data_IF_532624584020
#
_entry.id   IF_532624584020
#
_cell.length_a   1.000
_cell.length_b   1.000
_cell.length_c   1.000
_cell.angle_alpha   90.00
_cell.angle_beta   90.00
_cell.angle_gamma   90.00
#
_symmetry.space_group_name_H-M   'P 1'
#
loop_
_entity.id
_entity.type
_entity.pdbx_description
1 polymer ?
#
# COMPACT_ATOMS: atom_id res chain seq x y z
N UNK A 1 72.17 -17.01 -12.54
CA UNK A 1 71.64 -17.78 -11.43
C UNK A 1 70.08 -16.16 -11.64
N UNK A 2 68.98 -17.01 -11.69
CA UNK A 2 67.79 -16.23 -12.06
C UNK A 2 67.08 -15.36 -10.80
N UNK A 3 67.20 -14.40 -11.03
CA UNK A 3 66.56 -12.93 -10.38
C UNK A 3 65.10 -13.34 -10.40
N UNK A 4 64.27 -14.16 -9.27
CA UNK A 4 63.27 -14.13 -9.44
C UNK A 4 62.64 -12.92 -8.50
N UNK A 5 61.77 -11.55 -9.56
CA UNK A 5 60.88 -10.68 -8.86
C UNK A 5 59.56 -11.15 -8.20
N UNK A 6 59.53 -11.60 -7.00
CA UNK A 6 58.37 -11.94 -6.39
C UNK A 6 57.64 -10.35 -6.82
N UNK A 7 56.60 -10.36 -7.44
CA UNK A 7 55.76 -9.09 -7.36
C UNK A 7 55.19 -9.08 -6.30
N UNK A 8 55.55 -8.54 -4.84
CA UNK A 8 54.41 -8.67 -4.04
C UNK A 8 53.25 -7.64 -4.02
N UNK A 9 52.45 -8.88 -5.03
CA UNK A 9 50.72 -8.09 -4.16
C UNK A 9 50.27 -7.90 -2.88
N UNK A 10 50.08 -6.79 -2.58
CA UNK A 10 49.94 -6.63 -0.98
C UNK A 10 48.58 -6.87 -0.68
N UNK A 11 48.27 -7.80 -0.35
CA UNK A 11 47.17 -8.65 0.22
C UNK A 11 47.06 -7.22 1.51
N UNK A 12 46.04 -7.29 1.20
CA UNK A 12 45.48 -6.13 2.52
C UNK A 12 45.32 -7.05 3.97
N UNK A 13 45.95 -6.53 5.17
CA UNK A 13 45.59 -7.34 6.15
C UNK A 13 44.25 -7.99 5.94
N UNK A 14 43.81 -9.09 6.21
CA UNK A 14 42.76 -10.08 6.27
C UNK A 14 41.25 -9.51 7.18
N UNK A 15 42.25 -9.06 8.15
CA UNK A 15 41.03 -7.89 8.95
C UNK A 15 40.76 -6.66 8.60
N UNK A 16 41.30 -5.85 7.73
CA UNK A 16 40.73 -4.95 7.11
C UNK A 16 39.96 -4.79 5.91
N UNK A 17 40.08 -6.25 5.63
CA UNK A 17 39.26 -6.56 4.56
C UNK A 17 37.91 -6.98 4.90
N UNK A 18 37.87 -7.21 6.60
CA UNK A 18 36.90 -7.97 6.57
C UNK A 18 36.34 -6.62 7.72
N UNK A 19 36.61 -6.04 7.62
CA UNK A 19 36.10 -5.13 8.52
C UNK A 19 35.42 -3.80 7.68
N UNK A 20 36.29 -3.84 6.65
CA UNK A 20 35.40 -3.05 5.17
C UNK A 20 34.11 -3.73 4.77
N UNK A 21 34.46 -4.94 4.12
CA UNK A 21 32.97 -5.91 4.26
C UNK A 21 31.87 -5.38 5.23
N UNK A 22 31.96 -5.79 6.51
CA UNK A 22 30.83 -5.44 8.03
C UNK A 22 30.58 -4.26 7.13
N UNK A 23 31.69 -3.29 7.20
CA UNK A 23 30.68 -1.56 7.21
C UNK A 23 30.38 -1.42 5.96
N UNK A 24 30.16 -2.09 4.71
CA UNK A 24 29.25 -2.09 3.94
C UNK A 24 28.18 -2.96 3.94
N UNK A 25 28.26 -4.30 4.32
CA UNK A 25 27.28 -4.88 5.26
C UNK A 25 25.96 -4.19 5.63
N UNK A 26 26.79 -3.72 6.66
CA UNK A 26 25.55 -2.74 7.70
C UNK A 26 25.31 -1.69 6.63
N UNK A 27 25.67 -0.82 6.30
CA UNK A 27 25.44 0.22 5.07
C UNK A 27 24.58 -0.36 4.23
N UNK A 28 24.44 -0.94 3.31
CA UNK A 28 23.48 -1.47 2.89
C UNK A 28 22.38 -2.31 3.67
N UNK A 29 22.24 -2.79 4.61
CA UNK A 29 21.21 -3.27 5.52
C UNK A 29 20.60 -2.14 6.22
N UNK A 30 21.21 -1.17 6.47
CA UNK A 30 20.76 0.12 7.20
C UNK A 30 19.83 0.97 5.82
N UNK A 31 20.30 0.90 4.49
CA UNK A 31 19.51 1.73 3.64
C UNK A 31 18.32 0.78 3.10
N UNK A 32 18.22 -0.45 3.17
CA UNK A 32 17.13 -1.56 2.67
C UNK A 32 15.98 -1.47 4.20
N UNK A 33 16.44 -1.40 5.34
CA UNK A 33 15.64 -1.32 6.38
C UNK A 33 14.96 0.06 6.25
N UNK A 34 15.70 0.92 5.59
CA UNK A 34 15.22 2.59 5.87
C UNK A 34 14.33 2.57 4.75
N UNK A 35 14.64 2.01 3.83
CA UNK A 35 14.12 2.33 2.15
C UNK A 35 12.63 1.33 2.14
N UNK A 36 12.75 0.08 2.87
CA UNK A 36 11.78 -0.73 2.42
C UNK A 36 10.85 -0.62 3.87
N UNK A 37 11.11 -0.25 5.16
CA UNK A 37 10.27 -0.91 6.10
C UNK A 37 10.06 0.96 7.14
N UNK A 38 11.27 1.76 7.16
CA UNK A 38 11.49 3.19 7.90
C UNK A 38 11.21 4.39 7.39
N UNK A 39 10.86 4.42 6.18
CA UNK A 39 10.72 5.75 5.28
C UNK A 39 9.17 6.11 5.36
N UNK A 40 7.93 4.95 5.63
CA UNK A 40 6.70 5.18 5.29
C UNK A 40 6.43 5.40 6.98
N UNK A 41 6.80 5.59 8.37
CA UNK A 41 6.35 5.43 9.14
C UNK A 41 7.09 7.31 9.39
N UNK A 42 8.28 7.90 8.68
CA UNK A 42 8.48 8.87 9.28
C UNK A 42 8.01 9.59 8.38
N UNK A 43 7.18 9.15 6.89
CA UNK A 43 6.25 9.82 5.85
C UNK A 43 5.30 10.05 6.39
N UNK A 44 4.56 9.36 7.51
CA UNK A 44 3.04 9.32 7.58
C UNK A 44 3.23 10.38 9.07
N UNK A 45 4.08 9.83 10.00
CA UNK A 45 4.03 10.31 11.12
C UNK A 45 4.42 12.06 11.55
N UNK A 46 4.62 13.14 10.07
CA UNK A 46 4.55 14.37 9.83
C UNK A 46 3.04 14.84 9.41
N UNK A 47 1.97 14.03 9.30
CA UNK A 47 0.89 14.38 9.03
C UNK A 47 -0.59 14.11 10.02
N UNK A 48 -0.88 15.24 10.41
CA UNK A 48 -2.04 15.29 11.41
C UNK A 48 -3.44 15.28 10.73
N UNK A 49 -4.31 15.11 11.08
CA UNK A 49 -6.14 15.58 10.93
C UNK A 49 -5.95 16.91 10.70
N UNK A 50 -7.09 17.45 9.99
CA UNK A 50 -7.59 18.74 9.80
C UNK A 50 -8.25 19.22 10.84
N UNK A 51 -7.81 20.57 11.52
CA UNK A 51 -9.10 21.12 12.24
C UNK A 51 -10.37 20.69 12.14
N UNK A 52 -11.33 20.79 13.01
CA UNK A 52 -12.40 20.57 12.61
C UNK A 52 -12.86 21.61 13.75
N UNK A 53 -14.43 22.89 13.54
CA UNK A 53 -14.31 23.21 14.45
C UNK A 53 -15.81 22.70 15.13
N UNK A 54 -15.54 22.84 16.88
CA UNK A 54 -16.49 22.42 17.31
C UNK A 54 -17.57 23.60 17.11
N UNK A 55 -19.02 22.83 17.27
CA UNK A 55 -20.36 23.72 18.27
C UNK A 55 -20.15 23.89 19.59
N UNK A 56 -20.48 25.58 19.72
CA UNK A 56 -20.22 26.44 20.78
C UNK A 56 -20.78 25.45 21.97
N UNK A 57 -21.43 24.33 22.40
CA UNK A 57 -22.27 23.59 23.36
C UNK A 57 -21.68 21.93 23.72
N UNK A 58 -20.43 21.23 22.64
CA UNK A 58 -19.97 19.93 22.99
C UNK A 58 -18.85 20.20 24.23
N UNK A 59 -19.17 19.24 24.71
CA UNK A 59 -17.60 18.89 25.50
C UNK A 59 -16.40 18.26 24.37
N UNK A 60 -15.31 18.92 24.72
CA UNK A 60 -14.23 18.87 24.11
C UNK A 60 -13.93 16.58 23.69
N UNK A 61 -14.42 15.77 24.47
CA UNK A 61 -14.38 14.65 24.27
C UNK A 61 -15.23 14.21 23.73
N UNK A 62 -16.54 14.45 24.04
CA UNK A 62 -17.51 13.86 22.79
C UNK A 62 -17.37 14.64 21.54
N UNK A 63 -16.72 15.64 21.65
CA UNK A 63 -16.50 16.78 19.74
C UNK A 63 -15.38 15.74 18.95
N UNK A 64 -14.65 15.46 20.05
CA UNK A 64 -13.45 14.31 19.11
C UNK A 64 -13.86 12.94 19.20
N UNK A 65 -14.97 12.44 19.70
CA UNK A 65 -15.58 11.34 19.09
C UNK A 65 -16.69 11.12 18.31
N UNK A 66 -17.42 12.74 18.05
CA UNK A 66 -17.90 12.91 16.56
C UNK A 66 -17.38 13.27 15.62
N UNK A 67 -15.76 13.61 15.36
CA UNK A 67 -15.01 13.67 14.21
C UNK A 67 -14.91 12.38 13.59
N UNK A 68 -15.31 12.37 12.27
CA UNK A 68 -15.08 11.46 11.50
C UNK A 68 -13.91 11.40 10.63
N UNK A 69 -12.95 10.84 11.14
CA UNK A 69 -11.38 10.91 10.74
C UNK A 69 -11.81 9.96 9.17
N UNK A 70 -11.79 10.12 8.14
CA UNK A 70 -11.91 9.67 6.80
C UNK A 70 -9.88 9.60 5.75
N UNK A 71 -9.65 8.57 5.33
CA UNK A 71 -8.44 8.38 4.50
C UNK A 71 -9.43 8.24 3.27
N UNK A 72 -8.68 8.95 2.09
CA UNK A 72 -9.35 8.61 0.71
C UNK A 72 -7.85 8.20 0.14
N UNK A 73 -8.07 7.22 -0.97
CA UNK A 73 -6.76 6.60 -1.78
C UNK A 73 -7.63 6.30 -3.21
N UNK A 74 -6.74 6.41 -3.80
CA UNK A 74 -7.03 6.30 -5.43
C UNK A 74 -6.17 5.38 -6.21
N UNK A 75 -6.52 4.35 -7.33
CA UNK A 75 -5.62 4.21 -8.52
C UNK A 75 -4.37 3.08 -8.11
N UNK A 76 -4.94 2.77 -7.26
CA UNK A 76 -3.80 1.58 -6.25
C UNK A 76 -3.02 0.29 -7.67
N UNK A 77 -3.74 0.31 -8.51
CA UNK A 77 -3.42 -0.83 -9.92
C UNK A 77 -3.23 -1.43 -9.46
N UNK A 78 -3.44 -2.32 -8.54
CA UNK A 78 -2.95 -3.61 -8.61
C UNK A 78 -2.42 -4.69 -9.82
N UNK A 79 -1.32 -4.86 -9.56
CA UNK A 79 -0.62 -5.60 -11.35
C UNK A 79 -1.05 -6.95 -11.66
N UNK A 80 -1.75 -7.29 -12.85
CA UNK A 80 -2.38 -7.90 -13.41
C UNK A 80 -1.05 -9.44 -13.69
N UNK A 81 -2.01 -10.50 -14.08
CA UNK A 81 -0.92 -11.62 -14.72
C UNK A 81 -0.40 -10.85 -16.18
N UNK A 82 -1.24 -10.52 -16.60
CA UNK A 82 -1.29 -10.55 -18.10
C UNK A 82 -0.05 -9.75 -18.52
N UNK A 83 -0.01 -8.44 -18.03
CA UNK A 83 1.06 -7.17 -18.14
C UNK A 83 2.10 -7.00 -17.38
N UNK A 84 1.79 -7.43 -16.27
CA UNK A 84 2.77 -6.68 -14.81
C UNK A 84 3.57 -7.72 -14.81
N UNK A 85 5.22 -6.85 -14.72
CA UNK A 85 6.29 -7.56 -14.39
C UNK A 85 6.70 -8.24 -13.01
N UNK A 86 6.77 -9.18 -12.84
CA UNK A 86 6.59 -10.04 -11.26
C UNK A 86 7.48 -9.55 -10.23
N UNK A 87 8.58 -8.15 -10.36
CA UNK A 87 10.05 -7.67 -9.74
C UNK A 87 8.60 -6.31 -9.26
N UNK A 88 8.22 -5.59 -10.51
CA UNK A 88 7.44 -4.62 -10.04
C UNK A 88 6.48 -4.99 -9.35
N UNK A 89 5.47 -6.14 -9.82
CA UNK A 89 4.25 -6.50 -8.56
C UNK A 89 4.92 -6.81 -7.27
N UNK A 90 6.26 -7.79 -7.34
CA UNK A 90 6.34 -7.90 -5.67
C UNK A 90 7.08 -6.40 -4.82
N UNK A 91 7.74 -5.28 -5.84
CA UNK A 91 8.23 -3.88 -5.15
C UNK A 91 7.39 -3.22 -4.68
N UNK A 92 6.26 -2.83 -5.76
CA UNK A 92 4.94 -1.43 -5.62
C UNK A 92 4.31 -2.33 -4.74
N UNK A 93 3.54 -3.76 -4.29
CA UNK A 93 2.28 -4.65 -3.71
C UNK A 93 3.29 -4.27 -1.99
N UNK A 94 4.88 -4.82 -1.83
CA UNK A 94 5.54 -4.44 -0.93
C UNK A 94 5.02 -2.79 0.12
N UNK A 95 5.14 -1.52 -0.77
CA UNK A 95 5.13 -0.65 -0.78
C UNK A 95 3.58 -0.05 -0.35
N UNK A 96 2.58 -0.43 -1.13
CA UNK A 96 1.63 -0.40 -0.83
C UNK A 96 0.62 -0.85 0.46
N UNK A 97 1.37 -1.82 0.77
CA UNK A 97 0.94 -2.40 2.08
C UNK A 97 1.47 -1.96 3.51
N UNK A 98 2.46 -1.63 2.96
CA UNK A 98 3.41 -1.14 4.57
C UNK A 98 3.01 0.38 4.15
N UNK A 99 2.87 1.31 3.10
CA UNK A 99 2.00 2.66 3.44
C UNK A 99 0.51 2.35 4.09
N UNK A 100 0.23 1.46 3.44
CA UNK A 100 -1.17 1.32 4.05
C UNK A 100 -1.54 0.95 5.56
N UNK A 101 -1.05 0.03 5.83
CA UNK A 101 -0.83 -0.67 7.85
C UNK A 101 -0.22 0.16 8.17
N UNK A 102 1.34 1.44 7.87
CA UNK A 102 1.55 2.38 8.68
C UNK A 102 0.20 3.40 8.90
N UNK A 103 -0.31 3.50 7.83
CA UNK A 103 -1.60 5.03 7.88
C UNK A 103 -2.50 4.50 8.89
N UNK A 104 -2.78 3.30 8.80
CA UNK A 104 -3.85 2.66 9.69
C UNK A 104 -3.30 2.60 11.29
N UNK A 105 -1.98 2.46 11.50
CA UNK A 105 -1.57 2.21 12.74
C UNK A 105 -1.33 3.66 13.43
N UNK A 106 -0.88 4.82 12.73
CA UNK A 106 -0.34 6.07 13.14
C UNK A 106 -1.66 6.79 13.06
N UNK A 107 -2.38 6.96 11.96
CA UNK A 107 -3.64 7.78 11.54
C UNK A 107 -5.12 7.68 12.25
N UNK A 108 -5.13 6.24 12.54
CA UNK A 108 -6.37 5.38 13.21
C UNK A 108 -7.46 6.05 12.66
N UNK A 109 -7.76 5.50 11.10
CA UNK A 109 -9.19 6.24 10.58
C UNK A 109 -10.39 5.16 10.93
N UNK A 110 -11.67 6.16 10.82
CA UNK A 110 -12.48 5.67 11.47
C UNK A 110 -13.07 4.65 9.89
N UNK A 111 -13.02 5.46 8.87
CA UNK A 111 -13.33 4.85 7.49
C UNK A 111 -12.08 5.26 6.46
N UNK A 112 -12.16 4.44 5.35
CA UNK A 112 -11.18 4.44 4.22
C UNK A 112 -11.99 4.63 2.98
N UNK A 113 -11.54 5.20 1.94
CA UNK A 113 -12.34 5.28 0.48
C UNK A 113 -11.28 4.86 -0.26
N UNK A 114 -11.30 4.10 -1.23
CA UNK A 114 -10.70 3.56 -2.41
C UNK A 114 -11.68 3.69 -3.59
N UNK A 115 -11.13 5.07 -4.29
CA UNK A 115 -11.68 5.40 -5.33
C UNK A 115 -11.50 5.21 -6.38
N UNK A 116 -11.55 3.83 -6.53
CA UNK A 116 -11.38 2.93 -8.24
C UNK A 116 -10.01 2.40 -8.81
N UNK A 117 -9.83 1.87 -9.45
CA UNK A 117 -8.84 1.58 -10.30
C UNK A 117 -7.94 0.67 -9.21
N UNK A 118 -8.79 -0.15 -8.71
CA UNK A 118 -8.17 -1.15 -7.77
C UNK A 118 -7.26 -1.93 -8.07
N UNK A 119 -7.84 -3.01 -9.37
CA UNK A 119 -6.85 -3.68 -10.21
C UNK A 119 -6.59 -2.92 -11.47
N UNK A 120 -5.35 -3.07 -12.37
CA UNK A 120 -4.91 -2.67 -13.46
C UNK A 120 -5.41 -3.38 -14.60
N UNK A 121 -5.72 -4.91 -14.31
CA UNK A 121 -6.82 -5.31 -15.13
C UNK A 121 -7.28 -6.44 -15.20
N UNK A 122 -8.50 -5.61 -14.42
CA UNK A 122 -9.48 -6.34 -13.84
C UNK A 122 -10.70 -6.32 -15.18
N UNK A 123 -10.62 -5.49 -15.89
CA UNK A 123 -11.35 -5.63 -17.22
C UNK A 123 -10.83 -6.58 -17.95
N UNK A 124 -9.70 -6.74 -18.02
CA UNK A 124 -9.31 -8.34 -18.86
C UNK A 124 -8.85 -9.88 -17.58
N UNK A 125 -8.97 -9.69 -16.76
CA UNK A 125 -8.43 -10.59 -15.85
C UNK A 125 -9.87 -11.95 -15.80
N UNK A 126 -9.11 -13.10 -15.81
CA UNK A 126 -10.15 -14.65 -16.29
C UNK A 126 -10.51 -14.60 -14.47
N UNK A 127 -11.31 -15.38 -14.83
CA UNK A 127 -12.33 -15.83 -13.19
C UNK A 127 -10.84 -15.99 -12.01
N UNK A 128 -9.88 -16.74 -12.35
CA UNK A 128 -8.75 -17.43 -11.48
C UNK A 128 -7.66 -16.32 -11.14
N UNK A 129 -7.48 -15.52 -11.92
CA UNK A 129 -6.58 -14.10 -11.75
C UNK A 129 -7.63 -13.41 -10.99
N UNK A 130 -8.65 -13.11 -11.17
CA UNK A 130 -9.52 -11.87 -10.12
C UNK A 130 -9.76 -12.77 -9.25
N UNK A 131 -9.54 -13.88 -9.36
CA UNK A 131 -9.38 -14.21 -7.11
C UNK A 131 -8.15 -14.04 -6.77
N UNK A 132 -7.15 -14.45 -7.59
CA UNK A 132 -5.84 -14.46 -6.95
C UNK A 132 -5.82 -12.60 -6.11
N UNK A 133 -5.81 -11.85 -7.62
CA UNK A 133 -5.58 -10.42 -7.70
C UNK A 133 -6.55 -9.74 -5.70
N UNK A 134 -8.16 -10.15 -6.15
CA UNK A 134 -8.91 -10.42 -4.93
C UNK A 134 -8.26 -10.43 -3.47
N UNK A 135 -7.45 -11.85 -3.84
CA UNK A 135 -6.63 -12.36 -2.33
C UNK A 135 -5.78 -11.64 -1.78
N UNK A 136 -5.15 -10.91 -2.92
CA UNK A 136 -3.89 -10.05 -2.65
C UNK A 136 -4.35 -8.46 -2.04
N UNK A 137 -5.41 -7.71 -2.77
CA UNK A 137 -5.90 -6.91 -2.26
C UNK A 137 -6.36 -7.03 -0.66
N UNK A 138 -7.32 -7.91 -0.45
CA UNK A 138 -7.60 -8.24 1.02
C UNK A 138 -6.72 -8.48 2.26
N UNK A 139 -5.24 -8.85 1.28
CA UNK A 139 -4.16 -8.96 2.56
C UNK A 139 -3.45 -7.48 2.24
N UNK A 140 -3.05 -6.99 1.37
CA UNK A 140 -2.63 -5.85 1.65
C UNK A 140 -3.44 -4.59 2.47
N UNK A 141 -4.79 -4.24 2.11
CA UNK A 141 -5.97 -3.66 2.56
C UNK A 141 -6.43 -4.38 4.01
N UNK A 142 -6.09 -5.16 4.46
CA UNK A 142 -6.28 -5.70 6.03
C UNK A 142 -6.75 -4.46 6.65
N UNK A 143 -7.76 -4.41 7.35
CA UNK A 143 -7.72 -3.13 8.67
C UNK A 143 -7.95 -3.75 9.80
N UNK A 144 -8.21 -2.91 11.04
CA UNK A 144 -8.84 -3.64 11.91
C UNK A 144 -10.98 -3.37 12.10
N UNK A 145 -11.63 -4.28 12.67
CA UNK A 145 -13.05 -4.31 12.77
C UNK A 145 -13.79 -2.82 12.78
N UNK A 146 -13.06 -1.91 14.10
CA UNK A 146 -13.58 -0.31 13.77
C UNK A 146 -13.28 0.67 12.74
N UNK A 147 -12.40 0.26 11.48
CA UNK A 147 -11.89 1.17 10.59
C UNK A 147 -13.37 0.48 9.45
N UNK A 148 -14.00 1.04 8.82
CA UNK A 148 -14.98 0.89 7.84
C UNK A 148 -13.85 0.74 6.21
N UNK A 149 -13.96 -0.33 5.30
CA UNK A 149 -13.61 0.10 4.03
C UNK A 149 -14.36 0.32 2.84
N UNK A 150 -14.56 0.69 2.27
CA UNK A 150 -15.86 1.51 1.39
C UNK A 150 -14.52 1.47 0.02
N UNK A 151 -15.20 0.92 -1.32
CA UNK A 151 -14.51 0.32 -2.24
C UNK A 151 -14.99 1.05 -3.36
N UNK A 152 -15.11 2.33 -4.45
CA UNK A 152 -15.64 2.71 -5.57
C UNK A 152 -14.87 1.53 -6.95
N UNK A 153 -16.05 1.18 -7.68
CA UNK A 153 -15.10 0.86 -9.02
C UNK A 153 -15.17 1.95 -10.04
N UNK A 154 -13.55 1.24 -10.52
CA UNK A 154 -13.18 2.27 -11.97
C UNK A 154 -12.81 1.36 -12.95
N UNK A 155 -12.75 2.25 -13.95
CA UNK A 155 -12.55 1.85 -15.04
C UNK A 155 -11.31 0.50 -15.92
N UNK A 156 -10.31 0.40 -15.01
CA UNK A 156 -9.47 -0.76 -14.82
C UNK A 156 -10.10 -2.31 -14.11
N UNK A 157 -11.28 -1.06 -13.49
CA UNK A 157 -11.72 -2.79 -12.74
C UNK A 157 -12.67 -3.26 -13.36
N UNK A 158 -13.75 -2.58 -13.85
CA UNK A 158 -14.74 -3.41 -15.00
C UNK A 158 -14.55 -3.46 -16.71
N UNK A 159 -13.79 -2.26 -17.01
CA UNK A 159 -13.94 -1.64 -17.93
C UNK A 159 -14.69 -0.18 -18.55
N UNK A 160 -13.99 0.42 -19.32
CA UNK A 160 -14.90 1.64 -20.25
C UNK A 160 -16.21 0.87 -21.20
N UNK A 161 -17.14 1.61 -21.25
CA UNK A 161 -18.01 1.64 -22.00
C UNK A 161 -18.43 0.28 -22.78
N UNK A 162 -18.08 0.09 -23.78
CA UNK A 162 -18.23 -1.38 -24.86
C UNK A 162 -17.25 -2.50 -23.97
N UNK A 163 -16.14 -2.16 -23.00
CA UNK A 163 -15.59 -3.32 -22.29
C UNK A 163 -16.49 -4.02 -21.29
N UNK A 164 -17.37 -2.75 -20.73
CA UNK A 164 -17.99 -2.74 -19.34
C UNK A 164 -19.09 -4.04 -19.60
N UNK A 165 -19.18 -5.48 -19.01
CA UNK A 165 -20.17 -6.46 -19.14
C UNK A 165 -20.74 -6.31 -17.90
N UNK A 166 -22.14 -7.35 -17.99
CA UNK A 166 -22.68 -7.48 -16.50
C UNK A 166 -21.86 -8.57 -15.58
N UNK A 167 -20.67 -9.61 -16.40
CA UNK A 167 -20.14 -10.53 -15.24
C UNK A 167 -19.30 -9.35 -14.77
N UNK A 168 -18.49 -8.94 -15.22
CA UNK A 168 -17.59 -7.79 -14.69
C UNK A 168 -18.36 -6.78 -13.33
N UNK A 169 -19.08 -6.56 -13.73
CA UNK A 169 -20.13 -5.03 -12.36
C UNK A 169 -20.28 -6.47 -11.78
N UNK A 170 -20.71 -7.80 -11.97
CA UNK A 170 -21.42 -8.02 -10.71
C UNK A 170 -20.59 -9.14 -9.79
N UNK A 171 -19.41 -9.19 -10.30
CA UNK A 171 -17.96 -10.02 -9.46
C UNK A 171 -17.37 -8.78 -8.96
N UNK A 172 -17.50 -7.74 -9.28
CA UNK A 172 -16.43 -6.52 -8.32
C UNK A 172 -17.86 -6.47 -7.27
N UNK A 173 -19.25 -6.23 -7.31
CA UNK A 173 -20.24 -6.05 -6.60
C UNK A 173 -20.40 -6.77 -5.39
N UNK A 174 -19.97 -8.03 -5.93
CA UNK A 174 -19.80 -9.20 -4.76
C UNK A 174 -18.45 -9.11 -3.88
N UNK A 175 -17.69 -8.86 -4.36
CA UNK A 175 -16.32 -8.73 -3.61
C UNK A 175 -16.32 -7.94 -2.80
N UNK A 176 -16.73 -6.24 -3.09
CA UNK A 176 -16.72 -5.12 -2.72
C UNK A 176 -17.82 -4.18 -1.94
N UNK A 177 -19.26 -5.41 -1.74
CA UNK A 177 -20.68 -4.49 -1.33
C UNK A 177 -20.69 -3.36 -2.30
N UNK A 178 -20.48 -3.06 -3.57
CA UNK A 178 -20.55 -2.01 -4.48
C UNK A 178 -22.29 -1.87 -4.64
N UNK A 179 -22.57 -0.58 -5.27
CA UNK A 179 -23.44 -0.65 -5.75
C UNK A 179 -23.23 0.48 -6.49
N UNK A 180 -23.82 1.08 -7.87
CA UNK A 180 -23.75 2.55 -8.51
C UNK A 180 -24.10 3.63 -8.13
N UNK A 181 -25.02 3.18 -6.79
CA UNK A 181 -25.35 4.36 -6.03
C UNK A 181 -25.55 4.05 -4.54
N UNK A 182 -24.59 4.18 -3.71
CA UNK A 182 -24.45 3.77 -2.07
C UNK A 182 -24.35 5.52 -1.27
N UNK A 183 -25.26 5.47 -0.67
CA UNK A 183 -25.58 6.22 0.17
C UNK A 183 -24.95 6.02 1.50
N UNK A 184 -23.53 6.42 2.19
CA UNK A 184 -22.58 6.04 3.61
C UNK A 184 -22.97 6.91 4.44
N UNK A 185 -23.40 7.22 5.58
CA UNK A 185 -23.48 8.01 6.48
C UNK A 185 -22.96 7.31 8.17
N UNK A 186 -21.71 8.20 8.76
CA UNK A 186 -20.96 8.43 9.41
C UNK A 186 -20.87 9.18 10.38
N UNK A 187 -21.06 8.58 11.64
CA UNK A 187 -21.19 10.18 12.37
C UNK A 187 -22.34 11.21 12.16
N UNK A 188 -23.07 10.76 11.67
CA UNK A 188 -24.09 12.08 11.22
C UNK A 188 -23.76 12.75 10.11
N UNK A 189 -22.81 12.36 9.07
CA UNK A 189 -22.16 12.81 7.97
C UNK A 189 -22.33 11.69 6.97
#
# INVERSE_FOLDING_TARGET
MLQSSSSTLRTLPVKKRICFLMKLACSVSSVFIFCEFLIYYVAIFQCDWPEVKAGAHMDNAEFSASVLKTLFLADTHLLGEIKGHWLDKLRREWQMERSFQTALWLLQPDIVFILGDVFDEGKWSSPQAWADDVRRFQKMFRHPVPTELVVVVGNHDIGFHYEMTAYKVKRFEKVFNFTSGKLVTRKGV
#
